data_IF_256104377668
#
_entry.id   IF_256104377668
#
_cell.length_a   1.000
_cell.length_b   1.000
_cell.length_c   1.000
_cell.angle_alpha   90.00
_cell.angle_beta   90.00
_cell.angle_gamma   90.00
#
_symmetry.space_group_name_H-M   'P 1'
#
loop_
_entity.id
_entity.type
_entity.pdbx_description
1 polymer ?
#
# COMPACT_ATOMS: atom_id res chain seq x y z
N UNK A 1 20.24 8.78 -20.56
CA UNK A 1 20.53 7.57 -19.65
C UNK A 1 19.85 7.43 -18.21
N UNK A 2 19.20 6.15 -17.51
CA UNK A 2 18.08 6.17 -16.45
C UNK A 2 18.75 5.72 -15.70
N UNK A 3 18.10 6.48 -14.35
CA UNK A 3 19.03 6.45 -13.08
C UNK A 3 17.90 5.59 -12.19
N UNK A 4 18.35 4.36 -11.58
CA UNK A 4 17.39 3.30 -10.67
C UNK A 4 17.43 4.27 -9.58
N UNK A 5 15.96 3.71 -8.79
CA UNK A 5 15.95 4.90 -7.64
C UNK A 5 16.37 3.66 -6.29
N UNK A 6 16.88 4.45 -5.05
CA UNK A 6 17.37 2.91 -4.29
C UNK A 6 16.34 3.23 -3.24
N UNK A 7 15.66 2.07 -2.79
CA UNK A 7 14.62 1.53 -2.26
C UNK A 7 14.52 2.45 -1.08
N UNK A 8 15.27 3.10 -0.32
CA UNK A 8 15.32 4.14 0.74
C UNK A 8 14.44 5.59 0.67
N UNK A 9 14.56 5.20 -0.92
CA UNK A 9 13.84 7.00 -1.16
C UNK A 9 12.33 6.51 -1.76
N UNK A 10 12.13 5.39 -1.45
CA UNK A 10 10.35 5.13 -2.06
C UNK A 10 10.03 4.83 -0.66
N UNK A 11 8.83 5.69 -0.23
CA UNK A 11 8.25 5.33 0.90
C UNK A 11 6.87 5.58 0.72
N UNK A 12 5.95 4.39 1.66
CA UNK A 12 5.03 5.03 1.93
C UNK A 12 4.56 5.33 3.11
N UNK A 13 3.27 5.90 3.53
CA UNK A 13 3.16 6.91 4.32
C UNK A 13 1.88 7.05 4.91
N UNK A 14 1.05 6.89 6.03
CA UNK A 14 -0.55 7.13 6.04
C UNK A 14 -0.42 8.66 7.16
N UNK A 15 -1.00 9.31 6.73
CA UNK A 15 -0.98 10.73 7.63
C UNK A 15 0.23 11.18 7.48
N UNK A 16 1.02 11.06 6.61
CA UNK A 16 2.15 11.50 6.87
C UNK A 16 3.36 10.82 7.91
N UNK A 17 2.86 9.43 8.43
CA UNK A 17 3.80 9.20 8.81
C UNK A 17 4.40 7.75 8.47
N UNK A 18 5.45 7.24 8.55
CA UNK A 18 5.85 6.03 7.91
C UNK A 18 5.97 4.58 9.12
N UNK A 19 6.07 3.59 8.95
CA UNK A 19 5.93 2.68 9.60
C UNK A 19 7.13 2.26 10.41
N UNK A 20 7.36 1.97 11.42
CA UNK A 20 8.38 1.65 12.35
C UNK A 20 8.94 0.58 12.15
N UNK A 21 10.34 0.31 11.74
CA UNK A 21 10.95 -0.95 12.05
C UNK A 21 10.86 -1.89 10.33
N UNK A 22 10.32 -0.60 9.64
CA UNK A 22 9.90 -0.99 8.22
C UNK A 22 11.45 -1.46 7.41
N UNK A 23 11.59 -2.66 6.88
CA UNK A 23 12.30 -3.08 6.01
C UNK A 23 12.11 -3.67 4.67
N UNK A 24 11.08 -3.63 4.17
CA UNK A 24 10.70 -3.49 2.61
C UNK A 24 8.91 -3.02 2.64
N UNK A 25 8.65 -2.36 1.03
CA UNK A 25 7.65 -2.09 1.16
C UNK A 25 7.17 -2.95 -0.54
N UNK A 26 5.81 -3.16 -0.87
CA UNK A 26 5.75 -3.58 -1.95
C UNK A 26 4.41 -2.93 -2.66
N UNK A 27 4.58 -2.41 -3.72
CA UNK A 27 3.21 -1.96 -4.86
C UNK A 27 2.86 -2.81 -5.48
N UNK A 28 1.38 -3.04 -5.68
CA UNK A 28 1.02 -3.79 -6.64
C UNK A 28 -0.15 -2.92 -7.44
N UNK A 29 0.06 -2.42 -8.69
CA UNK A 29 -1.44 -2.16 -9.21
C UNK A 29 -2.10 -3.22 -10.43
N UNK A 30 -3.15 -3.47 -10.31
CA UNK A 30 -3.72 -4.46 -11.04
C UNK A 30 -4.97 -3.91 -11.86
N UNK A 31 -5.35 -4.07 -13.22
CA UNK A 31 -6.14 -3.39 -14.20
C UNK A 31 -7.32 -4.67 -13.77
N UNK A 32 -8.79 -4.37 -13.49
CA UNK A 32 -9.94 -5.16 -13.87
C UNK A 32 -10.25 -5.25 -15.34
N UNK A 33 -10.43 -6.37 -16.10
CA UNK A 33 -10.58 -6.29 -17.24
C UNK A 33 -12.06 -6.65 -17.42
N UNK A 34 -12.63 -5.61 -18.28
CA UNK A 34 -13.71 -6.86 -19.04
C UNK A 34 -14.10 -6.91 -20.28
N UNK A 35 -14.16 -8.54 -20.50
CA UNK A 35 -14.00 -8.71 -22.23
C UNK A 35 -15.69 -9.10 -22.49
N UNK A 36 -15.93 -7.89 -23.57
CA UNK A 36 -16.83 -8.63 -24.38
C UNK A 36 -16.63 -8.61 -25.73
N UNK A 37 -17.72 -10.06 -26.52
CA UNK A 37 -17.83 -10.53 -28.12
C UNK A 37 -19.25 -10.26 -28.14
N UNK A 38 -19.55 -9.50 -29.49
CA UNK A 38 -20.38 -9.09 -30.23
C UNK A 38 -20.24 -10.21 -31.63
N UNK A 39 -21.22 -9.68 -32.09
CA UNK A 39 -21.60 -10.39 -33.47
C UNK A 39 -20.56 -9.53 -34.25
N UNK A 40 -20.83 -8.72 -34.54
CA UNK A 40 -19.65 -7.39 -34.90
C UNK A 40 -18.43 -7.81 -34.95
N UNK A 41 -17.85 -8.56 -34.11
CA UNK A 41 -16.49 -8.50 -33.79
C UNK A 41 -16.05 -9.87 -34.39
N UNK A 42 -17.12 -10.99 -34.73
CA UNK A 42 -16.44 -12.13 -35.39
C UNK A 42 -15.89 -13.21 -34.87
N UNK A 43 -16.26 -13.00 -33.49
CA UNK A 43 -15.99 -13.99 -32.41
C UNK A 43 -14.74 -13.50 -31.99
N UNK A 44 -13.82 -12.38 -31.99
CA UNK A 44 -12.93 -11.64 -31.61
C UNK A 44 -13.37 -11.28 -29.94
N UNK A 45 -12.30 -11.25 -28.75
CA UNK A 45 -12.89 -10.70 -27.68
C UNK A 45 -12.63 -9.47 -27.71
N UNK A 46 -12.78 -8.33 -26.98
CA UNK A 46 -12.91 -7.30 -26.79
C UNK A 46 -12.68 -7.03 -25.45
N UNK A 47 -11.62 -6.33 -25.17
CA UNK A 47 -11.25 -6.37 -23.56
C UNK A 47 -11.44 -4.81 -22.85
N UNK A 48 -11.82 -4.70 -22.30
CA UNK A 48 -11.51 -2.76 -21.53
C UNK A 48 -11.50 -3.03 -20.10
N UNK A 49 -10.59 -2.11 -19.38
CA UNK A 49 -10.54 -1.99 -18.43
C UNK A 49 -11.18 -0.89 -17.75
N UNK A 50 -11.77 -1.72 -16.65
CA UNK A 50 -12.96 -1.03 -15.84
C UNK A 50 -12.74 -0.47 -14.50
N UNK A 51 -11.17 -0.51 -14.19
CA UNK A 51 -11.17 -0.51 -12.68
C UNK A 51 -9.53 -0.78 -12.58
N UNK A 52 -9.13 -0.33 -11.49
CA UNK A 52 -7.89 -0.94 -10.81
C UNK A 52 -7.96 -1.25 -9.09
N UNK A 53 -6.96 -2.36 -9.07
CA UNK A 53 -7.08 -2.61 -7.55
C UNK A 53 -6.00 -2.42 -6.91
N UNK A 54 -5.08 -1.81 -5.85
CA UNK A 54 -4.04 -1.56 -5.77
C UNK A 54 -3.85 -1.59 -4.41
N UNK A 55 -2.93 -2.82 -4.19
CA UNK A 55 -2.03 -3.55 -3.38
C UNK A 55 -1.25 -2.59 -2.76
N UNK A 56 -0.64 -2.70 -1.22
CA UNK A 56 0.72 -2.74 -0.28
C UNK A 56 0.93 -3.62 0.73
N UNK A 57 2.20 -3.80 0.87
CA UNK A 57 2.28 -4.74 1.88
C UNK A 57 3.53 -4.14 1.95
N UNK A 58 3.67 -4.43 3.41
CA UNK A 58 5.11 -3.57 4.08
C UNK A 58 5.74 -4.83 5.25
N UNK A 59 6.37 -4.90 5.38
CA UNK A 59 6.95 -5.98 6.01
C UNK A 59 8.46 -5.13 6.89
N UNK A 60 8.71 -5.90 8.00
CA UNK A 60 9.77 -5.09 9.00
C UNK A 60 9.90 -6.02 10.07
N UNK A 61 10.70 -5.51 10.99
CA UNK A 61 10.65 -5.53 12.79
C UNK A 61 9.51 -4.90 13.44
N UNK A 62 9.25 -5.74 14.48
CA UNK A 62 8.12 -5.14 15.79
C UNK A 62 9.09 -4.08 16.26
N UNK A 63 8.74 -2.84 16.34
CA UNK A 63 9.25 -1.94 17.38
C UNK A 63 8.11 -1.08 17.70
N UNK A 64 8.27 -1.02 19.14
CA UNK A 64 7.35 -0.43 20.33
C UNK A 64 7.48 1.09 20.79
N UNK A 65 8.48 1.43 20.01
CA UNK A 65 9.19 3.28 20.13
C UNK A 65 9.00 3.67 18.76
N UNK A 66 7.84 4.27 18.94
CA UNK A 66 7.20 5.35 18.40
C UNK A 66 8.03 6.86 18.45
N UNK A 67 7.86 7.40 17.23
CA UNK A 67 8.16 8.96 17.32
C UNK A 67 7.61 10.29 16.45
N UNK A 68 8.25 11.09 15.53
CA UNK A 68 7.55 11.89 15.22
C UNK A 68 7.64 11.41 14.09
N UNK A 69 6.09 11.48 13.64
CA UNK A 69 6.06 11.04 11.86
C UNK A 69 6.38 9.45 11.91
N UNK A 70 6.42 8.61 13.01
CA UNK A 70 6.45 6.94 12.93
C UNK A 70 5.19 6.89 13.36
N UNK A 71 4.79 5.59 13.08
CA UNK A 71 4.03 4.49 13.76
C UNK A 71 4.08 3.36 14.20
N UNK A 72 4.33 3.24 15.68
CA UNK A 72 4.74 2.27 15.95
C UNK A 72 3.95 1.02 16.42
N UNK A 73 4.32 -0.17 16.37
CA UNK A 73 3.68 -1.41 16.93
C UNK A 73 2.15 -1.55 16.94
N UNK A 74 1.78 -0.35 18.21
CA UNK A 74 0.22 -0.38 18.82
C UNK A 74 -0.09 0.53 18.10
N UNK A 75 0.27 1.78 17.24
CA UNK A 75 -0.63 2.72 16.59
C UNK A 75 -0.94 1.81 15.44
N UNK A 76 -0.44 1.03 14.80
CA UNK A 76 -1.02 0.00 13.45
C UNK A 76 -1.63 -1.04 13.93
N UNK A 77 -1.92 -1.67 15.20
CA UNK A 77 -2.82 -2.55 15.49
C UNK A 77 -3.95 -1.75 16.14
N UNK A 78 -4.21 -0.67 16.42
CA UNK A 78 -5.20 -0.33 16.56
C UNK A 78 -5.67 0.98 15.53
N UNK A 79 -5.18 1.31 14.52
CA UNK A 79 -5.40 1.48 12.97
C UNK A 79 -6.04 0.06 12.28
N UNK A 80 -5.58 -1.56 12.43
CA UNK A 80 -6.08 -2.39 12.10
C UNK A 80 -7.74 -2.76 12.37
N UNK A 81 -7.79 -2.29 14.02
CA UNK A 81 -8.98 -2.66 14.55
C UNK A 81 -10.01 -1.85 14.56
N UNK A 82 -9.78 -0.40 13.57
CA UNK A 82 -11.03 -0.23 13.46
C UNK A 82 -11.81 -0.84 12.41
N UNK A 83 -13.09 0.43 12.19
CA UNK A 83 -14.44 -0.54 11.86
C UNK A 83 -14.77 0.97 11.05
N UNK A 84 -15.37 0.59 9.84
CA UNK A 84 -16.42 1.72 9.42
C UNK A 84 -15.87 2.78 8.52
N UNK A 85 -16.09 3.54 8.80
CA UNK A 85 -15.82 5.21 8.00
C UNK A 85 -14.09 5.55 8.82
N UNK A 86 -13.99 4.70 10.28
CA UNK A 86 -12.84 4.96 10.60
C UNK A 86 -11.51 4.34 11.11
N UNK A 87 -11.90 2.91 10.02
CA UNK A 87 -10.70 2.02 9.18
C UNK A 87 -10.33 3.10 8.10
N UNK A 88 -10.87 4.29 7.23
CA UNK A 88 -10.23 4.18 6.01
C UNK A 88 -8.74 5.34 6.22
N UNK A 89 -7.89 5.41 6.26
CA UNK A 89 -6.68 5.92 6.18
C UNK A 89 -6.39 6.89 4.81
N UNK A 90 -5.91 8.07 5.05
CA UNK A 90 -5.53 9.08 4.18
C UNK A 90 -3.49 7.89 3.73
N UNK A 91 -3.20 8.17 2.48
CA UNK A 91 -2.13 7.40 2.33
C UNK A 91 -1.21 8.20 1.31
N UNK A 92 0.19 8.07 1.59
CA UNK A 92 0.96 8.81 0.34
C UNK A 92 2.20 7.99 0.24
N UNK A 93 2.17 7.36 -1.22
CA UNK A 93 3.53 6.66 -1.79
C UNK A 93 4.40 7.62 -2.68
N UNK A 94 5.33 7.54 -2.22
CA UNK A 94 6.70 8.72 -2.59
C UNK A 94 7.73 8.18 -3.44
N UNK A 95 8.38 8.85 -4.31
CA UNK A 95 9.49 7.96 -4.89
C UNK A 95 10.42 9.58 -4.72
N UNK A 96 11.53 9.58 -4.48
CA UNK A 96 12.57 10.81 -4.63
C UNK A 96 12.53 11.46 -6.62
N UNK A 97 12.21 12.54 -6.68
CA UNK A 97 11.71 12.62 -7.85
C UNK A 97 10.84 12.57 -8.42
N UNK A 98 10.40 11.64 -8.00
CA UNK A 98 8.77 10.72 -9.20
C UNK A 98 7.48 11.39 -8.29
N UNK A 99 6.53 11.23 -8.93
CA UNK A 99 5.09 11.70 -8.79
C UNK A 99 4.89 11.14 -7.74
N UNK A 100 3.63 11.50 -6.75
CA UNK A 100 3.21 11.10 -5.89
C UNK A 100 1.89 10.33 -5.38
N UNK A 101 1.95 8.95 -5.59
CA UNK A 101 0.26 7.94 -5.57
C UNK A 101 -0.36 8.47 -4.33
N UNK A 102 -1.54 9.00 -4.12
CA UNK A 102 -2.30 9.64 -3.11
C UNK A 102 -3.33 8.86 -3.15
N UNK A 103 -3.87 9.00 -1.95
CA UNK A 103 -5.68 8.63 -1.75
C UNK A 103 -5.82 7.70 -0.22
N UNK A 104 -7.19 7.26 -0.14
CA UNK A 104 -6.99 6.59 0.80
C UNK A 104 -7.17 5.15 0.58
N UNK A 105 -6.69 4.28 1.80
CA UNK A 105 -6.73 2.83 2.02
C UNK A 105 -7.50 2.55 3.24
N UNK A 106 -7.64 1.28 3.37
CA UNK A 106 -7.90 0.69 4.61
C UNK A 106 -6.84 -0.92 4.52
N UNK A 107 -6.55 -1.26 5.88
CA UNK A 107 -5.83 -2.38 6.32
C UNK A 107 -6.95 -3.38 6.43
N UNK A 108 -6.04 -4.26 5.30
CA UNK A 108 -7.05 -5.73 5.22
C UNK A 108 -6.11 -6.85 6.00
N UNK A 109 -5.16 -6.88 6.65
CA UNK A 109 -4.30 -7.64 7.24
C UNK A 109 -3.47 -7.55 7.84
N UNK A 110 -3.15 -7.95 8.83
CA UNK A 110 -1.50 -7.49 9.94
C UNK A 110 -1.22 -8.65 10.46
N UNK A 111 -0.39 -8.87 10.00
CA UNK A 111 0.29 -10.51 11.13
C UNK A 111 1.52 -9.99 11.60
N UNK A 112 1.86 -10.72 12.46
CA UNK A 112 3.40 -10.77 13.48
C UNK A 112 3.53 -12.23 13.31
N UNK A 113 5.25 -12.00 13.66
CA UNK A 113 5.62 -13.67 14.05
C UNK A 113 6.74 -13.16 14.60
N UNK A 114 6.84 -14.26 16.13
CA UNK A 114 7.90 -14.34 16.91
C UNK A 114 8.43 -15.34 17.20
N UNK A 115 9.24 -15.61 17.66
CA UNK A 115 10.68 -16.65 17.83
C UNK A 115 11.61 -16.27 19.07
N UNK A 116 11.73 -16.92 19.85
CA UNK A 116 12.68 -16.66 20.90
C UNK A 116 14.05 -16.52 20.99
N UNK A 117 14.47 -17.01 19.34
CA UNK A 117 15.80 -16.62 19.39
C UNK A 117 16.05 -15.86 18.59
N UNK A 118 15.02 -14.97 17.89
CA UNK A 118 15.17 -13.68 16.90
C UNK A 118 13.98 -12.69 16.47
N UNK A 119 14.51 -11.74 16.46
CA UNK A 119 13.38 -10.27 16.11
C UNK A 119 12.33 -10.66 16.26
N UNK A 120 11.34 -10.15 16.50
CA UNK A 120 9.83 -10.30 15.92
C UNK A 120 9.52 -9.50 14.41
N UNK A 121 8.92 -10.18 13.92
CA UNK A 121 8.79 -9.31 12.29
C UNK A 121 6.96 -9.29 12.31
N UNK A 122 6.80 -8.25 11.15
CA UNK A 122 5.67 -8.09 11.00
C UNK A 122 5.20 -8.01 9.39
N UNK A 123 4.07 -8.57 8.98
CA UNK A 123 3.45 -8.28 7.69
C UNK A 123 2.60 -7.03 7.68
N UNK A 124 1.80 -6.15 6.97
CA UNK A 124 0.71 -5.71 7.05
C UNK A 124 0.69 -5.42 5.41
N UNK A 125 -0.89 -5.88 5.51
CA UNK A 125 -1.73 -5.71 3.89
C UNK A 125 -2.36 -4.52 3.59
N UNK A 126 -2.45 -3.19 2.72
CA UNK A 126 -3.31 -2.36 2.78
C UNK A 126 -4.08 -2.88 1.59
N UNK A 127 -5.32 -1.83 1.30
CA UNK A 127 -5.72 -1.88 0.11
C UNK A 127 -6.42 -0.42 0.09
N UNK A 128 -6.70 -0.02 -1.61
CA UNK A 128 -6.86 1.40 -1.47
C UNK A 128 -8.65 1.18 -1.81
N UNK A 129 -9.28 2.58 -0.95
CA UNK A 129 -10.22 2.67 -1.50
C UNK A 129 -11.21 3.78 -2.12
N UNK A 130 -12.05 3.76 -2.98
CA UNK A 130 -11.95 5.49 -3.74
C UNK A 130 -10.76 5.64 -4.89
N UNK A 131 -10.86 7.31 -5.33
CA UNK A 131 -10.44 7.62 -6.20
C UNK A 131 -8.95 7.59 -5.76
N UNK A 132 -7.37 7.38 -6.62
CA UNK A 132 -6.07 7.39 -6.10
C UNK A 132 -5.99 7.71 -6.79
N UNK A 133 -4.98 9.51 -6.52
CA UNK A 133 -4.30 10.54 -7.73
C UNK A 133 -2.83 10.29 -7.70
N UNK A 134 -2.28 10.39 -8.87
CA UNK A 134 -1.25 10.68 -9.74
C UNK A 134 -0.39 11.51 -9.88
N UNK A 135 0.14 12.45 -9.16
CA UNK A 135 0.71 13.50 -9.37
C UNK A 135 1.99 13.83 -8.93
N UNK A 136 2.20 15.31 -10.11
CA UNK A 136 3.63 15.66 -9.37
C UNK A 136 4.06 15.89 -8.05
N UNK A 137 4.77 16.30 -7.11
CA UNK A 137 4.99 16.76 -5.55
C UNK A 137 5.21 17.79 -5.74
#
# INVERSE_FOLDING_TARGET
MSTPVAGYNIAFKIGGSTFAGRTQDDLTIAARTKESITKDDQGSTQSSINGHDITFRATGLVDVTGGTNILDRDDIVEDVLKTGSSAVLAFTYTTTGGKVLSGNCVITNYSESSNAEDDATYTIDLRTTGAVTFAAQ
#
